data_IF_672239425092
#
_entry.id   IF_672239425092
#
_cell.length_a   1.000
_cell.length_b   1.000
_cell.length_c   1.000
_cell.angle_alpha   90.00
_cell.angle_beta   90.00
_cell.angle_gamma   90.00
#
_symmetry.space_group_name_H-M   'P 1'
#
loop_
_entity.id
_entity.type
_entity.pdbx_description
1 polymer ?
#
# COMPACT_ATOMS: atom_id res chain seq x y z
N UNK A 1 -13.40 -13.43 5.73
CA UNK A 1 -12.41 -12.97 5.05
C UNK A 1 -11.53 -13.99 5.52
N UNK A 2 -11.04 -13.98 6.82
CA UNK A 2 -9.59 -15.04 7.23
C UNK A 2 -9.88 -16.09 6.50
N UNK A 3 -10.64 -16.74 6.90
CA UNK A 3 -11.15 -18.11 6.22
C UNK A 3 -10.88 -18.82 4.55
N UNK A 4 -11.20 -17.47 3.96
CA UNK A 4 -10.91 -17.28 2.43
C UNK A 4 -9.62 -17.25 1.88
N UNK A 5 -8.86 -16.21 2.71
CA UNK A 5 -7.42 -16.27 2.76
C UNK A 5 -6.34 -17.73 3.05
N UNK A 6 -7.40 -18.24 3.99
CA UNK A 6 -6.43 -18.96 4.51
C UNK A 6 -6.73 -20.15 3.97
N UNK A 7 -7.74 -20.58 3.26
CA UNK A 7 -7.88 -21.53 2.11
C UNK A 7 -8.18 -21.48 0.70
N UNK A 8 -7.79 -20.50 0.31
CA UNK A 8 -7.24 -19.97 -1.00
C UNK A 8 -5.79 -19.72 -1.01
N UNK A 9 -4.97 -19.43 -0.36
CA UNK A 9 -3.66 -18.70 0.07
C UNK A 9 -3.40 -17.60 -0.73
N UNK A 10 -4.72 -16.80 -0.46
CA UNK A 10 -4.36 -15.44 -1.22
C UNK A 10 -4.63 -14.56 -0.36
N UNK A 11 -3.26 -13.49 -0.25
CA UNK A 11 -2.96 -11.83 0.83
C UNK A 11 -3.88 -11.17 0.67
N UNK A 12 -4.93 -10.66 2.11
CA UNK A 12 -5.91 -9.63 1.61
C UNK A 12 -5.79 -8.43 2.27
N UNK A 13 -5.79 -7.59 1.55
CA UNK A 13 -4.86 -5.99 2.60
C UNK A 13 -6.49 -4.95 2.39
N UNK A 14 -7.04 -4.77 3.20
CA UNK A 14 -8.09 -4.06 3.67
C UNK A 14 -8.51 -2.71 4.55
N UNK A 15 -9.32 -2.26 4.93
CA UNK A 15 -9.45 -1.28 6.06
C UNK A 15 -10.80 -1.80 6.52
N UNK A 16 -10.82 -1.89 7.62
CA UNK A 16 -12.65 -1.81 8.24
C UNK A 16 -12.87 -0.92 8.54
N UNK A 17 -14.75 -0.72 8.61
CA UNK A 17 -15.18 0.38 9.12
C UNK A 17 -14.43 0.86 10.81
N UNK A 18 -14.97 1.99 11.26
CA UNK A 18 -14.52 2.25 12.12
C UNK A 18 -14.88 1.67 13.39
N UNK A 19 -14.02 0.80 13.93
CA UNK A 19 -14.47 -0.28 15.53
C UNK A 19 -14.56 0.69 16.48
N UNK A 20 -15.69 0.90 17.08
CA UNK A 20 -15.98 1.78 18.02
C UNK A 20 -15.82 1.00 19.69
N UNK A 21 -15.20 2.08 20.65
CA UNK A 21 -14.79 1.02 21.66
C UNK A 21 -14.41 2.17 22.92
N UNK A 22 -16.04 2.14 24.21
CA UNK A 22 -15.82 3.48 24.72
C UNK A 22 -15.94 4.89 24.19
N UNK A 23 -16.66 5.38 23.44
CA UNK A 23 -16.37 6.46 22.68
C UNK A 23 -15.45 7.04 21.90
N UNK A 24 -14.60 5.89 21.56
CA UNK A 24 -13.52 6.27 20.73
C UNK A 24 -13.01 5.50 19.53
N UNK A 25 -12.92 5.63 18.19
CA UNK A 25 -13.23 5.62 17.06
C UNK A 25 -11.91 4.62 16.64
N UNK A 26 -11.66 3.61 15.84
CA UNK A 26 -10.54 2.84 15.62
C UNK A 26 -10.71 2.68 14.13
N UNK A 27 -10.20 3.60 13.04
CA UNK A 27 -9.85 3.22 11.67
C UNK A 27 -8.70 2.15 11.80
N UNK A 28 -9.10 0.63 10.94
CA UNK A 28 -8.12 -0.21 11.30
C UNK A 28 -7.75 -0.64 9.73
N UNK A 29 -6.79 -0.60 9.79
CA UNK A 29 -6.30 -1.42 8.63
C UNK A 29 -5.63 -3.18 8.91
N UNK A 30 -6.20 -3.92 7.80
CA UNK A 30 -5.96 -5.23 8.11
C UNK A 30 -4.77 -5.79 7.20
N UNK A 31 -4.22 -6.81 7.26
CA UNK A 31 -3.11 -7.45 6.51
C UNK A 31 -3.32 -8.82 6.95
N UNK A 32 -4.07 -9.90 6.15
CA UNK A 32 -4.19 -11.18 6.22
C UNK A 32 -3.24 -12.26 4.94
N UNK A 33 -2.17 -12.23 5.72
CA UNK A 33 -1.10 -13.40 5.15
C UNK A 33 -1.15 -14.70 5.45
N UNK A 34 -1.51 -15.05 4.03
CA UNK A 34 -1.37 -16.73 4.34
C UNK A 34 -0.61 -17.78 4.26
N UNK A 35 -0.39 -18.66 4.57
CA UNK A 35 0.57 -19.71 4.60
C UNK A 35 0.87 -21.05 4.71
N UNK A 36 1.71 -21.87 4.71
CA UNK A 36 1.58 -23.04 4.64
C UNK A 36 2.48 -23.88 5.64
N UNK A 37 2.14 -23.90 7.02
CA UNK A 37 3.20 -24.65 7.87
C UNK A 37 3.93 -25.52 7.46
N UNK A 38 5.34 -25.93 8.27
CA UNK A 38 5.87 -27.36 7.63
C UNK A 38 5.16 -28.44 7.88
N UNK A 39 4.20 -28.63 8.61
CA UNK A 39 2.94 -29.47 8.84
C UNK A 39 1.76 -29.60 7.91
N UNK A 40 2.20 -28.54 6.71
CA UNK A 40 1.21 -28.65 5.64
C UNK A 40 0.14 -28.13 5.80
N UNK A 41 -0.13 -27.55 7.14
CA UNK A 41 -1.23 -26.85 7.66
C UNK A 41 -1.32 -25.65 6.98
N UNK A 42 -2.79 -25.10 6.17
CA UNK A 42 -3.10 -23.65 5.89
C UNK A 42 -3.32 -22.89 6.72
N UNK A 43 -2.72 -21.66 7.49
CA UNK A 43 -3.44 -20.42 7.90
C UNK A 43 -2.91 -19.19 7.54
N UNK A 44 -3.06 -18.40 8.31
CA UNK A 44 -3.18 -17.22 7.68
C UNK A 44 -2.94 -16.01 8.89
N UNK A 45 -1.87 -15.46 8.72
CA UNK A 45 -1.47 -14.04 10.01
C UNK A 45 -1.93 -13.36 9.85
N UNK A 46 -3.01 -12.55 10.69
CA UNK A 46 -3.52 -11.48 10.76
C UNK A 46 -3.12 -10.11 11.39
N UNK A 47 -2.54 -9.34 11.20
CA UNK A 47 -2.09 -8.44 11.41
C UNK A 47 -3.36 -7.05 11.47
N UNK A 48 -2.90 -6.55 12.17
CA UNK A 48 -4.15 -5.05 12.52
C UNK A 48 -3.11 -3.76 12.93
N UNK A 49 -3.37 -3.25 12.24
CA UNK A 49 -2.83 -1.59 12.55
C UNK A 49 -4.09 -0.43 12.92
N UNK A 50 -3.85 0.40 13.53
CA UNK A 50 -4.55 1.38 13.58
C UNK A 50 -3.85 2.77 12.97
N UNK A 51 -4.82 3.59 11.86
CA UNK A 51 -4.37 4.17 11.07
C UNK A 51 -3.64 5.47 12.32
N UNK A 52 -2.31 5.95 11.83
CA UNK A 52 -1.74 6.65 12.35
C UNK A 52 -2.07 8.29 12.18
N UNK A 53 -2.46 8.51 11.21
CA UNK A 53 -2.68 9.75 10.85
C UNK A 53 -4.64 9.66 9.80
N UNK A 54 -5.56 10.22 10.93
CA UNK A 54 -6.89 10.71 10.45
C UNK A 54 -6.87 12.08 9.46
N UNK A 55 -7.90 11.58 8.58
CA UNK A 55 -8.20 12.75 7.13
C UNK A 55 -8.79 14.08 8.49
N UNK A 56 -9.06 15.11 8.16
CA UNK A 56 -9.76 16.40 8.74
C UNK A 56 -10.93 16.01 9.05
N UNK A 57 -11.43 15.93 7.54
CA UNK A 57 -13.05 15.73 7.38
C UNK A 57 -13.61 13.98 8.07
N UNK A 58 -12.50 12.84 7.90
CA UNK A 58 -13.01 11.67 9.11
C UNK A 58 -12.88 12.75 10.46
N UNK A 59 -12.25 13.23 11.16
CA UNK A 59 -12.25 13.73 12.26
C UNK A 59 -13.31 14.59 13.02
N UNK A 60 -13.90 15.02 11.59
CA UNK A 60 -15.02 16.17 12.08
C UNK A 60 -16.20 15.62 11.91
N UNK A 61 -16.59 14.38 11.32
CA UNK A 61 -17.29 13.42 11.37
C UNK A 61 -17.56 12.74 12.21
N UNK A 62 -16.41 12.07 12.97
CA UNK A 62 -16.21 11.14 14.17
C UNK A 62 -17.31 12.04 15.66
N UNK A 63 -16.34 13.54 15.42
CA UNK A 63 -16.70 14.80 16.17
C UNK A 63 -18.22 14.95 16.44
N UNK A 64 -18.52 15.04 15.42
CA UNK A 64 -20.13 15.32 15.44
C UNK A 64 -21.14 14.31 16.07
N UNK A 65 -20.35 12.76 15.70
CA UNK A 65 -20.94 11.69 16.15
C UNK A 65 -20.39 11.78 18.03
N UNK A 66 -19.80 12.29 18.48
CA UNK A 66 -19.48 12.77 20.03
C UNK A 66 -18.25 11.74 20.27
N UNK A 67 -17.85 11.11 18.80
CA UNK A 67 -17.06 10.18 18.98
C UNK A 67 -15.47 10.31 19.32
N UNK A 68 -14.10 10.08 19.71
CA UNK A 68 -12.70 10.71 19.77
C UNK A 68 -12.22 9.83 18.99
N UNK A 69 -11.16 10.36 18.36
CA UNK A 69 -10.43 9.25 16.92
C UNK A 69 -9.28 8.59 17.74
N UNK A 70 -8.81 7.59 17.62
CA UNK A 70 -7.56 6.69 18.24
C UNK A 70 -6.52 6.21 17.70
N UNK A 71 -6.09 7.69 16.83
CA UNK A 71 -4.87 7.51 16.35
C UNK A 71 -4.12 7.31 17.35
N UNK A 72 -2.56 6.92 17.44
CA UNK A 72 -1.30 6.66 17.79
C UNK A 72 -0.68 7.43 18.15
N UNK A 73 -0.53 7.85 19.41
CA UNK A 73 0.66 9.11 19.20
C UNK A 73 1.99 9.32 18.56
N UNK A 74 2.61 10.56 18.58
CA UNK A 74 3.85 9.80 17.30
C UNK A 74 4.60 9.32 17.71
N UNK A 75 5.37 8.98 18.63
CA UNK A 75 5.83 7.98 19.36
C UNK A 75 6.07 6.75 19.30
N UNK A 76 4.44 6.03 18.83
CA UNK A 76 4.01 4.69 18.61
C UNK A 76 3.18 4.82 17.35
N UNK A 77 3.54 5.47 16.39
CA UNK A 77 3.24 5.68 15.17
C UNK A 77 4.22 4.18 14.62
N UNK A 78 3.48 3.32 13.87
CA UNK A 78 4.26 2.46 12.94
C UNK A 78 3.95 1.87 11.74
N UNK A 79 4.34 1.60 10.63
CA UNK A 79 4.37 0.97 9.24
C UNK A 79 4.92 -0.28 9.34
N UNK A 80 4.03 -1.02 8.73
CA UNK A 80 4.35 -2.15 8.79
C UNK A 80 5.62 -2.93 6.97
N UNK A 81 6.71 -2.75 7.13
CA UNK A 81 7.48 -3.32 5.80
C UNK A 81 7.56 -4.81 6.17
N UNK A 82 6.50 -5.38 5.17
CA UNK A 82 6.42 -6.77 5.13
C UNK A 82 7.25 -7.56 3.58
N UNK A 83 7.61 -8.73 4.52
CA UNK A 83 8.29 -9.58 3.71
C UNK A 83 7.14 -11.11 3.14
N UNK A 84 6.58 -11.19 2.36
CA UNK A 84 5.71 -12.26 2.31
C UNK A 84 5.98 -12.78 0.50
N UNK A 85 5.86 -14.27 0.63
CA UNK A 85 6.46 -15.29 -0.70
C UNK A 85 7.14 -14.44 -1.50
N UNK A 86 8.32 -14.12 -1.13
CA UNK A 86 9.74 -13.14 -1.81
C UNK A 86 9.26 -11.93 -2.56
N UNK A 87 8.12 -10.94 -1.93
CA UNK A 87 7.75 -10.05 -2.01
C UNK A 87 7.69 -8.97 -0.85
N UNK A 88 8.52 -8.08 -0.84
CA UNK A 88 8.34 -6.94 0.13
C UNK A 88 7.48 -5.91 -0.26
N UNK A 89 6.71 -5.25 0.89
CA UNK A 89 5.81 -4.32 0.64
C UNK A 89 5.44 -3.32 2.36
N UNK A 90 4.64 -2.42 1.37
CA UNK A 90 4.34 -2.05 2.91
C UNK A 90 2.57 -1.29 2.67
N UNK A 91 2.02 -1.21 3.55
CA UNK A 91 0.44 -0.71 3.51
C UNK A 91 0.16 0.95 4.45
N UNK A 92 -0.53 1.44 3.42
CA UNK A 92 -0.83 3.09 3.64
C UNK A 92 -2.62 3.19 3.71
N UNK A 93 -2.79 3.82 4.73
CA UNK A 93 -4.64 3.64 4.74
C UNK A 93 -4.72 5.61 4.72
N UNK A 94 -5.14 5.46 3.14
CA UNK A 94 -5.50 7.42 2.82
C UNK A 94 -5.01 8.40 3.23
N UNK A 95 -5.11 9.21 4.17
CA UNK A 95 -3.96 10.25 4.68
C UNK A 95 -2.97 10.07 4.89
N UNK A 96 -3.13 9.52 5.57
CA UNK A 96 -1.08 8.63 5.69
C UNK A 96 -0.13 9.28 4.64
N UNK A 97 -0.61 9.10 3.24
CA UNK A 97 0.27 8.94 2.10
C UNK A 97 0.50 10.59 2.30
N UNK A 98 -0.13 11.56 2.69
CA UNK A 98 -0.18 13.02 2.56
C UNK A 98 1.36 13.45 2.89
N UNK A 99 1.48 12.59 4.18
CA UNK A 99 2.68 12.66 5.08
C UNK A 99 3.75 12.18 4.25
N UNK A 100 5.25 12.88 3.55
CA UNK A 100 6.06 12.57 2.78
C UNK A 100 7.21 12.26 3.65
N UNK A 101 7.51 12.49 5.04
CA UNK A 101 8.76 11.61 5.48
C UNK A 101 8.09 9.96 6.06
N UNK A 102 6.56 9.83 6.10
CA UNK A 102 6.03 8.47 6.20
C UNK A 102 5.95 8.06 4.64
N UNK A 103 5.92 8.46 3.76
CA UNK A 103 5.75 7.62 2.60
C UNK A 103 7.41 7.17 2.48
N UNK A 104 8.46 8.23 2.44
CA UNK A 104 9.75 7.66 2.42
C UNK A 104 10.46 6.93 3.39
N UNK A 105 9.60 6.15 4.71
CA UNK A 105 10.11 5.38 5.54
C UNK A 105 10.92 3.96 4.79
N UNK A 106 10.16 3.32 4.03
CA UNK A 106 10.97 2.48 2.95
C UNK A 106 11.35 2.53 1.77
N UNK A 107 11.64 3.50 1.61
CA UNK A 107 12.47 3.85 0.08
C UNK A 107 13.51 2.84 -0.20
N UNK A 108 13.33 2.87 -1.70
CA UNK A 108 14.11 1.27 -1.77
C UNK A 108 14.15 -0.19 -1.45
N UNK A 109 13.71 -0.29 -0.51
CA UNK A 109 12.85 -1.33 0.32
C UNK A 109 11.52 -1.87 0.03
N UNK A 110 11.13 -1.35 -0.83
CA UNK A 110 9.70 -1.86 -1.40
C UNK A 110 9.32 -2.19 -2.96
N UNK A 111 9.03 -3.65 -2.74
CA UNK A 111 8.59 -3.98 -4.47
C UNK A 111 7.41 -3.25 -4.34
N UNK A 112 6.28 -3.40 -3.82
CA UNK A 112 4.74 -2.97 -3.68
C UNK A 112 4.38 -1.83 -2.61
N UNK A 113 3.88 -0.45 -2.76
CA UNK A 113 3.18 -0.03 -1.70
C UNK A 113 2.08 -0.20 -2.05
N UNK A 114 0.63 -0.71 -1.19
CA UNK A 114 -0.65 -0.91 -1.10
C UNK A 114 -1.36 0.63 -0.41
N UNK A 115 -2.12 1.13 -1.18
CA UNK A 115 -2.58 2.14 -0.55
C UNK A 115 -3.95 1.40 -0.49
N UNK A 116 -5.09 1.79 0.91
CA UNK A 116 -6.61 1.52 0.65
C UNK A 116 -6.93 2.99 1.14
N UNK A 117 -8.24 3.69 0.33
CA UNK A 117 -7.97 4.84 0.39
C UNK A 117 -9.66 5.13 0.42
N UNK A 118 -10.43 6.04 0.84
CA UNK A 118 -11.65 6.32 0.95
C UNK A 118 -11.52 8.07 1.07
N UNK A 119 -11.38 8.69 -0.57
CA UNK A 119 -11.41 9.95 -0.60
C UNK A 119 -11.88 10.33 -2.08
N UNK A 120 -12.19 11.37 -1.85
CA UNK A 120 -13.23 11.74 -3.14
C UNK A 120 -12.22 12.94 -4.17
N UNK A 121 -10.80 13.52 -3.34
CA UNK A 121 -10.08 14.44 -4.17
C UNK A 121 -8.90 13.10 -5.02
N UNK A 122 -9.26 12.53 -6.00
CA UNK A 122 -8.83 11.87 -6.99
C UNK A 122 -7.59 12.25 -7.66
N UNK A 123 -7.58 13.42 -7.86
CA UNK A 123 -6.60 14.32 -8.60
C UNK A 123 -5.16 14.41 -7.23
N UNK A 124 -5.68 14.86 -6.07
CA UNK A 124 -4.75 14.73 -4.99
C UNK A 124 -3.96 13.66 -4.41
N UNK A 125 -4.51 12.46 -5.01
CA UNK A 125 -4.30 10.90 -4.41
C UNK A 125 -3.45 10.58 -5.73
N UNK A 126 -3.71 10.50 -6.85
CA UNK A 126 -3.10 10.32 -8.03
C UNK A 126 -1.99 10.83 -7.72
N UNK A 127 -1.88 11.90 -7.88
CA UNK A 127 -0.44 13.08 -7.72
C UNK A 127 0.11 12.24 -6.46
N UNK A 128 -0.08 11.86 -5.46
CA UNK A 128 0.55 11.42 -4.18
C UNK A 128 1.44 9.98 -4.92
N UNK A 129 0.69 9.07 -5.17
CA UNK A 129 0.76 8.00 -5.46
C UNK A 129 2.09 7.79 -6.75
N UNK A 130 1.41 8.78 -8.03
CA UNK A 130 2.39 8.75 -9.00
C UNK A 130 3.44 9.20 -8.74
N UNK A 131 4.10 10.16 -7.61
CA UNK A 131 4.94 10.57 -6.70
C UNK A 131 5.86 9.52 -6.16
N UNK A 132 5.30 8.59 -5.30
CA UNK A 132 5.45 7.81 -4.46
C UNK A 132 6.01 6.66 -5.25
N UNK A 133 5.10 6.48 -6.09
CA UNK A 133 5.71 5.27 -7.28
C UNK A 133 7.14 5.43 -7.68
N UNK A 134 7.46 6.88 -8.32
CA UNK A 134 8.74 7.16 -8.74
C UNK A 134 10.36 7.66 -7.48
N UNK A 135 9.62 8.19 -6.42
CA UNK A 135 10.59 8.57 -5.14
C UNK A 135 11.32 7.06 -4.76
N UNK A 136 9.79 6.24 -4.37
CA UNK A 136 10.49 4.62 -3.72
C UNK A 136 10.59 3.91 -4.54
N UNK A 137 10.39 4.06 -5.65
CA UNK A 137 11.13 3.58 -7.00
C UNK A 137 10.10 2.21 -7.02
N UNK A 138 8.82 2.08 -6.67
CA UNK A 138 8.16 0.64 -6.59
C UNK A 138 6.94 0.53 -7.68
N UNK A 139 5.93 -0.62 -7.23
CA UNK A 139 4.70 -0.51 -8.00
C UNK A 139 4.02 0.23 -6.72
N UNK A 140 3.00 0.66 -7.38
CA UNK A 140 1.82 1.58 -6.06
C UNK A 140 0.43 0.98 -6.42
N UNK A 141 -0.26 0.36 -5.53
CA UNK A 141 -1.82 -0.34 -5.72
C UNK A 141 -2.41 0.76 -4.82
N UNK A 142 -3.20 1.73 -5.47
CA UNK A 142 -4.23 1.87 -4.83
C UNK A 142 -5.61 1.34 -4.96
N UNK A 143 -6.21 1.25 -4.26
CA UNK A 143 -7.39 0.69 -3.74
C UNK A 143 -8.76 1.85 -3.43
N UNK A 144 -9.27 2.23 -4.03
CA UNK A 144 -10.00 3.75 -3.38
C UNK A 144 -11.76 3.30 -3.89
N UNK A 145 -12.71 3.48 -2.54
CA UNK A 145 -14.27 2.92 -2.95
C UNK A 145 -14.98 3.39 -4.48
N UNK A 146 -15.60 2.21 -4.80
CA UNK A 146 -15.79 2.45 -6.30
C UNK A 146 -17.04 3.84 -6.44
N UNK A 147 -17.38 4.62 -5.49
CA UNK A 147 -18.34 5.38 -5.74
C UNK A 147 -17.61 6.72 -5.91
N UNK A 148 -15.97 7.13 -5.53
CA UNK A 148 -15.20 7.80 -6.09
C UNK A 148 -14.01 7.35 -7.18
N UNK A 149 -13.72 6.05 -7.31
CA UNK A 149 -12.59 5.53 -7.72
C UNK A 149 -11.63 6.45 -8.17
N UNK A 150 -10.78 6.40 -8.62
CA UNK A 150 -9.06 6.49 -8.92
C UNK A 150 -8.18 5.09 -8.08
N UNK A 151 -9.33 4.06 -8.15
CA UNK A 151 -8.49 2.93 -7.76
C UNK A 151 -7.52 2.84 -9.44
N UNK A 152 -6.11 1.91 -9.04
CA UNK A 152 -5.20 2.33 -9.88
C UNK A 152 -3.78 1.09 -9.81
N UNK A 153 -2.73 0.63 -10.65
CA UNK A 153 -1.94 0.05 -10.09
C UNK A 153 -0.68 0.69 -10.99
N UNK A 154 0.11 1.46 -10.49
CA UNK A 154 1.12 2.45 -10.85
C UNK A 154 2.41 2.20 -11.09
N UNK A 155 3.12 1.64 -12.13
CA UNK A 155 4.79 1.34 -12.14
C UNK A 155 5.85 2.70 -12.27
N UNK A 156 7.09 2.47 -12.04
CA UNK A 156 8.12 3.24 -12.30
C UNK A 156 8.88 3.22 -13.66
N UNK A 157 7.84 3.87 -14.78
CA UNK A 157 7.92 3.82 -16.12
C UNK A 157 7.47 5.16 -16.55
N UNK A 158 7.82 4.93 -17.79
CA UNK A 158 7.52 6.49 -18.52
C UNK A 158 6.04 6.78 -18.68
N UNK A 159 5.77 7.86 -18.46
CA UNK A 159 3.87 8.27 -18.04
C UNK A 159 3.06 7.45 -18.96
N UNK A 160 3.47 7.67 -20.16
CA UNK A 160 2.79 6.41 -21.15
C UNK A 160 2.29 4.76 -20.69
N UNK A 161 2.84 4.57 -19.66
CA UNK A 161 3.02 3.08 -19.60
C UNK A 161 2.80 3.08 -17.76
N UNK A 162 2.50 3.98 -17.20
CA UNK A 162 2.51 3.80 -15.94
C UNK A 162 1.36 3.80 -15.34
N UNK A 163 0.44 3.43 -16.01
CA UNK A 163 -0.40 3.01 -15.79
C UNK A 163 -0.28 1.48 -16.28
N UNK A 164 -0.93 0.23 -15.08
CA UNK A 164 -1.27 -0.97 -15.33
C UNK A 164 -2.60 -0.99 -14.89
N UNK A 165 -3.20 -0.64 -14.50
CA UNK A 165 -5.33 -0.14 -14.14
C UNK A 165 -5.32 0.89 -13.98
N UNK A 166 -6.17 1.28 -14.43
CA UNK A 166 -6.81 3.21 -14.24
C UNK A 166 -8.23 2.56 -13.89
N UNK A 167 -9.13 3.14 -12.65
CA UNK A 167 -10.45 3.09 -12.87
C UNK A 167 -10.85 3.91 -11.97
N UNK A 168 -11.98 5.03 -12.69
CA UNK A 168 -13.22 6.26 -12.98
C UNK A 168 -13.74 5.62 -11.62
N UNK A 169 -14.26 4.73 -11.11
CA UNK A 169 -15.45 4.72 -10.52
C UNK A 169 -16.51 4.13 -11.15
N UNK A 170 -17.69 3.92 -10.06
CA UNK A 170 -18.98 3.19 -10.78
C UNK A 170 -19.89 2.89 -9.90
N UNK A 171 -20.96 2.46 -10.01
CA UNK A 171 -22.06 2.04 -9.62
C UNK A 171 -22.08 0.53 -8.97
N UNK A 172 -21.38 0.34 -9.91
CA UNK A 172 -21.05 -1.63 -9.91
C UNK A 172 -19.62 -1.79 -9.16
N UNK A 173 -19.37 -2.35 -8.23
CA UNK A 173 -18.24 -3.08 -7.68
C UNK A 173 -17.51 -3.85 -8.86
N UNK A 174 -15.83 -3.52 -9.15
CA UNK A 174 -15.53 -4.83 -9.94
C UNK A 174 -13.84 -5.00 -9.38
N UNK A 175 -14.05 -6.10 -10.57
CA UNK A 175 -12.42 -6.73 -9.86
C UNK A 175 -11.70 -6.50 -11.01
N UNK A 176 -10.64 -6.04 -10.50
CA UNK A 176 -9.74 -5.80 -11.63
C UNK A 176 -8.15 -6.34 -11.30
N UNK A 177 -7.26 -6.94 -12.00
CA UNK A 177 -6.33 -8.18 -12.15
C UNK A 177 -5.57 -7.61 -12.73
N UNK A 178 -3.63 -7.48 -12.59
CA UNK A 178 -2.82 -7.16 -13.47
C UNK A 178 -1.97 -8.10 -12.38
N UNK A 179 -1.01 -8.41 -13.23
CA UNK A 179 0.50 -8.92 -13.07
C UNK A 179 1.10 -8.49 -13.54
N UNK A 180 2.45 -8.30 -11.88
CA UNK A 180 3.66 -7.41 -11.82
C UNK A 180 4.66 -8.30 -12.22
N UNK A 181 5.81 -7.36 -12.95
CA UNK A 181 7.04 -8.20 -12.98
C UNK A 181 8.22 -8.08 -12.02
N UNK A 182 8.05 -8.30 -10.49
CA UNK A 182 8.51 -8.00 -9.96
C UNK A 182 10.23 -8.53 -10.14
N UNK A 183 10.68 -9.25 -10.52
CA UNK A 183 12.40 -9.59 -10.99
C UNK A 183 12.62 -8.41 -11.80
N UNK A 184 12.13 -8.03 -12.86
CA UNK A 184 12.64 -6.72 -13.96
C UNK A 184 12.27 -5.22 -13.05
N UNK A 185 11.46 -5.48 -11.58
CA UNK A 185 11.92 -4.51 -11.10
C UNK A 185 12.99 -4.43 -10.35
N UNK A 186 13.05 -5.25 -9.62
CA UNK A 186 14.47 -5.68 -8.72
C UNK A 186 15.90 -5.54 -9.69
N UNK A 187 15.90 -5.92 -11.00
CA UNK A 187 16.80 -5.97 -11.94
C UNK A 187 17.01 -4.81 -12.08
N UNK A 188 16.23 -3.76 -12.66
CA UNK A 188 16.40 -2.34 -12.79
C UNK A 188 17.14 -1.67 -11.52
N UNK A 189 16.70 -1.81 -10.91
CA UNK A 189 16.87 -1.35 -9.48
C UNK A 189 18.10 -1.73 -8.96
N UNK A 190 18.96 -3.29 -9.05
CA UNK A 190 19.96 -2.88 -8.96
C UNK A 190 21.20 -2.78 -10.30
N UNK A 191 20.78 -2.47 -11.32
CA UNK A 191 22.18 -2.21 -12.50
C UNK A 191 21.96 -0.68 -12.21
N UNK A 192 23.86 -0.20 -12.38
CA UNK A 192 24.45 0.90 -11.81
C UNK A 192 24.09 1.86 -13.37
N UNK A 193 23.76 0.75 -14.41
CA UNK A 193 22.90 1.64 -16.19
C UNK A 193 22.32 1.09 -16.25
N UNK A 194 21.35 1.99 -17.44
CA UNK A 194 20.22 1.13 -17.89
C UNK A 194 20.33 0.87 -19.45
N UNK A 195 19.99 -0.12 -20.04
CA UNK A 195 19.94 -0.78 -21.44
C UNK A 195 19.09 -0.27 -22.23
N UNK A 196 18.66 0.04 -23.27
CA UNK A 196 17.61 0.12 -24.01
C UNK A 196 16.43 -0.33 -24.06
N UNK A 197 16.40 -1.14 -23.55
CA UNK A 197 15.00 -2.12 -23.52
C UNK A 197 14.40 -2.23 -22.07
N UNK A 198 15.00 -1.42 -21.02
CA UNK A 198 14.67 -1.24 -19.64
C UNK A 198 13.72 -0.21 -20.02
N UNK A 199 12.00 -1.00 -19.28
CA UNK A 199 10.69 0.38 -19.26
C UNK A 199 10.72 0.62 -18.20
N UNK A 200 11.57 0.43 -16.94
CA UNK A 200 11.60 1.01 -15.80
C UNK A 200 12.65 2.08 -15.90
N UNK A 201 12.12 2.96 -15.25
CA UNK A 201 13.11 4.31 -15.02
C UNK A 201 14.13 3.80 -14.23
N UNK A 202 15.23 4.85 -14.54
CA UNK A 202 16.56 5.18 -13.87
C UNK A 202 16.19 5.11 -12.45
N UNK A 203 16.99 4.62 -11.38
CA UNK A 203 16.77 5.18 -9.47
C UNK A 203 16.89 6.27 -9.08
N UNK A 204 15.87 7.00 -8.88
CA UNK A 204 15.39 8.11 -7.74
C UNK A 204 16.83 8.83 -6.99
N UNK A 205 17.54 9.91 -7.03
CA UNK A 205 18.36 10.46 -6.36
C UNK A 205 18.13 10.13 -5.12
N UNK A 206 19.37 9.60 -4.28
CA UNK A 206 19.10 9.13 -2.94
C UNK A 206 18.91 7.62 -2.63
N UNK A 207 18.66 6.94 -3.85
CA UNK A 207 18.06 5.01 -4.06
C UNK A 207 19.29 4.24 -3.20
N UNK A 208 18.64 4.08 -1.80
CA UNK A 208 20.03 3.37 -1.14
C UNK A 208 19.57 1.43 -1.84
N UNK A 209 21.16 1.64 -2.00
CA UNK A 209 21.62 -0.08 -2.45
C UNK A 209 21.71 -0.76 -1.72
N UNK A 210 22.09 -0.26 -0.43
CA UNK A 210 22.19 -1.44 0.79
C UNK A 210 21.10 -1.97 1.36
N UNK A 211 20.35 -0.73 0.99
CA UNK A 211 18.89 -1.13 1.43
C UNK A 211 18.27 -2.13 0.54
N UNK A 212 18.09 -2.08 -0.68
CA UNK A 212 17.74 -2.71 -1.67
C UNK A 212 18.49 -4.33 -1.25
N UNK A 213 19.62 -4.44 -1.38
CA UNK A 213 20.30 -6.00 -0.93
C UNK A 213 20.04 -6.69 0.14
N UNK A 214 19.41 -5.75 1.08
CA UNK A 214 18.91 -6.26 2.28
C UNK A 214 17.62 -6.76 2.52
N UNK A 215 17.21 -6.00 1.09
CA UNK A 215 15.46 -6.95 0.85
C UNK A 215 15.85 -8.10 0.23
N UNK A 216 17.15 -8.43 -0.84
CA UNK A 216 16.76 -9.80 -0.63
C UNK A 216 17.23 -11.01 0.27
N UNK A 217 18.00 -10.60 0.96
CA UNK A 217 18.02 -11.25 2.16
C UNK A 217 16.81 -11.25 3.07
N UNK A 218 16.69 -12.57 3.41
CA UNK A 218 15.46 -13.48 4.54
C UNK A 218 14.44 -13.67 3.35
#
# INVERSE_FOLDING_TARGET
MAAHSRRKQISLIFGLEHWVINERAYNILVEMLPYTSNFKHKSSMLVFRVKNHYAPSEITMLNSLRLKISSPKPSKQRYHLIKWKNVSFSTYNCFELANIEHRALFRSQLDILFACVWNQDINYYQHITESATRDLHCYVAQSNTSHYGGSCVLQPTSSIISNKIYVKGGENHCILTTTLNIYALREAQYRSFRINSDTIKHNPPGFDYNALLERGEK
#
